data_IF_785123892131
#
_entry.id   IF_785123892131
#
_cell.length_a   1.000
_cell.length_b   1.000
_cell.length_c   1.000
_cell.angle_alpha   90.00
_cell.angle_beta   90.00
_cell.angle_gamma   90.00
#
_symmetry.space_group_name_H-M   'P 1'
#
loop_
_entity.id
_entity.type
_entity.pdbx_description
1 polymer ?
2 polymer ?
3 polymer ?
4 water ?
#
# COMPACT_ATOMS: atom_id res chain seq x y z
N UNK A 1 9.35 21.72 12.23
CA UNK A 1 8.82 20.52 11.61
C UNK A 1 9.54 20.20 10.31
N UNK A 2 10.43 19.21 10.34
CA UNK A 2 11.11 18.78 9.13
C UNK A 2 10.08 18.13 8.21
N UNK A 3 10.00 18.60 6.97
CA UNK A 3 9.03 18.07 6.03
C UNK A 3 9.65 17.92 4.65
N UNK A 4 9.36 16.80 4.00
CA UNK A 4 9.83 16.53 2.64
C UNK A 4 8.61 16.16 1.82
N UNK A 5 8.41 16.85 0.70
CA UNK A 5 7.21 16.65 -0.13
C UNK A 5 7.60 16.44 -1.57
N UNK A 6 7.45 15.19 -2.03
CA UNK A 6 7.84 14.81 -3.37
C UNK A 6 6.68 15.07 -4.33
N UNK A 7 7.00 15.34 -5.59
CA UNK A 7 5.98 15.48 -6.62
C UNK A 7 6.58 15.16 -7.97
N UNK A 8 5.71 15.04 -8.97
CA UNK A 8 6.17 14.82 -10.32
C UNK A 8 5.87 13.43 -10.83
N UNK A 9 5.55 12.50 -9.91
CA UNK A 9 5.24 11.14 -10.29
C UNK A 9 3.97 11.05 -11.14
N UNK A 10 3.87 10.00 -11.96
CA UNK A 10 2.70 9.80 -12.78
C UNK A 10 3.00 8.73 -13.80
N UNK A 11 2.11 8.56 -14.77
CA UNK A 11 2.28 7.54 -15.79
C UNK A 11 3.26 8.03 -16.86
N UNK A 12 4.23 7.19 -17.17
CA UNK A 12 5.23 7.55 -18.18
C UNK A 12 5.48 6.34 -19.08
N UNK A 13 5.70 6.59 -20.37
CA UNK A 13 5.93 5.50 -21.32
C UNK A 13 7.31 4.87 -21.15
N UNK A 14 7.42 3.56 -21.45
CA UNK A 14 8.73 2.91 -21.49
C UNK A 14 9.66 3.65 -22.46
N UNK A 15 10.87 3.97 -22.01
CA UNK A 15 11.85 4.63 -22.84
C UNK A 15 11.81 6.14 -22.69
N UNK A 16 10.80 6.64 -21.99
CA UNK A 16 10.61 8.07 -21.88
C UNK A 16 11.28 8.64 -20.64
N UNK A 17 11.14 9.94 -20.43
CA UNK A 17 11.79 10.66 -19.32
C UNK A 17 10.76 11.26 -18.37
N UNK A 18 11.17 11.49 -17.14
CA UNK A 18 10.33 12.10 -16.12
C UNK A 18 11.22 12.70 -15.03
N UNK A 19 10.86 13.90 -14.55
CA UNK A 19 11.62 14.55 -13.47
C UNK A 19 10.81 14.66 -12.17
N UNK A 20 11.35 14.09 -11.10
CA UNK A 20 10.73 14.18 -9.78
C UNK A 20 11.32 15.34 -9.01
N UNK A 21 10.50 15.93 -8.13
CA UNK A 21 10.97 17.00 -7.26
C UNK A 21 10.67 16.63 -5.81
N UNK A 22 11.48 17.16 -4.90
CA UNK A 22 11.24 16.99 -3.47
C UNK A 22 11.49 18.32 -2.79
N UNK A 23 10.42 18.94 -2.29
CA UNK A 23 10.54 20.25 -1.64
C UNK A 23 10.78 20.05 -0.16
N UNK A 24 11.85 20.64 0.35
CA UNK A 24 12.22 20.47 1.74
C UNK A 24 11.93 21.72 2.55
N UNK A 25 11.48 21.53 3.78
CA UNK A 25 11.22 22.64 4.70
C UNK A 25 11.44 22.23 6.16
N UNK A 26 11.66 23.21 7.02
CA UNK A 26 11.81 22.95 8.45
C UNK A 26 13.23 22.62 8.88
N UNK A 27 14.18 22.76 7.96
CA UNK A 27 15.61 22.60 8.26
C UNK A 27 16.45 23.31 7.21
N UNK A 28 17.74 23.48 7.48
CA UNK A 28 18.62 24.13 6.50
C UNK A 28 19.11 23.12 5.47
N UNK A 29 18.39 23.10 4.35
CA UNK A 29 18.51 22.07 3.33
C UNK A 29 19.92 21.92 2.76
N UNK A 30 20.55 23.05 2.46
CA UNK A 30 21.90 23.03 1.89
C UNK A 30 22.95 22.29 2.73
N UNK A 31 22.71 22.18 4.04
CA UNK A 31 23.66 21.50 4.94
C UNK A 31 23.64 19.96 4.88
N UNK A 32 22.64 19.39 4.23
CA UNK A 32 22.42 17.93 4.32
C UNK A 32 22.61 17.20 2.99
N UNK A 33 23.19 16.01 3.08
CA UNK A 33 23.15 15.08 1.96
C UNK A 33 21.74 14.50 1.86
N UNK A 34 21.33 14.16 0.64
CA UNK A 34 19.97 13.71 0.38
C UNK A 34 20.01 12.49 -0.52
N UNK A 35 18.96 11.67 -0.48
CA UNK A 35 18.88 10.52 -1.36
C UNK A 35 17.45 10.25 -1.83
N UNK A 36 17.36 9.41 -2.86
CA UNK A 36 16.08 8.87 -3.27
C UNK A 36 16.11 7.38 -2.98
N UNK A 37 15.02 6.88 -2.40
CA UNK A 37 14.84 5.46 -2.17
C UNK A 37 13.47 5.09 -2.73
N UNK A 38 13.38 3.96 -3.42
CA UNK A 38 12.11 3.56 -4.00
C UNK A 38 11.56 2.30 -3.38
N UNK A 39 10.23 2.20 -3.38
CA UNK A 39 9.58 1.04 -2.83
C UNK A 39 8.68 0.42 -3.90
N UNK A 40 8.90 -0.86 -4.18
CA UNK A 40 8.10 -1.53 -5.21
C UNK A 40 6.80 -2.14 -4.69
N UNK A 41 6.10 -2.83 -5.58
CA UNK A 41 4.82 -3.47 -5.28
C UNK A 41 4.92 -4.50 -4.16
N UNK A 42 6.08 -5.13 -4.04
CA UNK A 42 6.32 -6.14 -3.01
C UNK A 42 6.69 -5.53 -1.66
N UNK A 43 6.65 -4.19 -1.59
CA UNK A 43 7.02 -3.42 -0.41
C UNK A 43 8.53 -3.46 -0.13
N UNK A 44 9.30 -3.90 -1.12
CA UNK A 44 10.76 -3.89 -1.01
C UNK A 44 11.34 -2.48 -1.20
N UNK A 45 12.25 -2.07 -0.32
CA UNK A 45 12.93 -0.79 -0.44
C UNK A 45 14.25 -0.93 -1.18
N UNK A 46 14.51 -0.02 -2.10
CA UNK A 46 15.75 -0.06 -2.87
C UNK A 46 16.32 1.34 -3.03
N UNK A 47 17.53 1.54 -2.53
CA UNK A 47 18.21 2.83 -2.66
C UNK A 47 18.46 3.14 -4.14
N UNK A 48 18.30 4.39 -4.53
CA UNK A 48 18.38 4.80 -5.94
C UNK A 48 19.60 5.69 -6.24
N UNK A 49 19.68 6.83 -5.55
CA UNK A 49 20.72 7.80 -5.81
C UNK A 49 20.94 8.69 -4.59
N UNK A 50 22.14 9.28 -4.49
CA UNK A 50 22.48 10.17 -3.39
C UNK A 50 23.27 11.36 -3.89
N UNK A 51 23.11 12.50 -3.21
CA UNK A 51 23.91 13.68 -3.52
C UNK A 51 24.38 14.31 -2.21
N UNK A 52 25.67 14.64 -2.15
CA UNK A 52 26.25 15.26 -0.97
C UNK A 52 25.82 16.71 -0.81
N UNK A 53 25.95 17.23 0.39
CA UNK A 53 25.72 18.64 0.65
C UNK A 53 26.83 19.46 0.02
N UNK A 54 28.02 18.88 -0.10
CA UNK A 54 29.16 19.63 -0.63
C UNK A 54 29.75 19.08 -1.91
N UNK A 55 30.13 19.98 -2.82
CA UNK A 55 30.86 19.61 -4.02
C UNK A 55 30.02 18.98 -5.12
N UNK A 56 28.74 18.76 -4.87
CA UNK A 56 27.86 18.19 -5.88
C UNK A 56 28.14 16.74 -6.25
N UNK A 57 28.77 16.00 -5.33
CA UNK A 57 29.16 14.62 -5.61
C UNK A 57 27.94 13.71 -5.59
N UNK A 58 27.85 12.81 -6.57
CA UNK A 58 26.64 11.98 -6.71
C UNK A 58 26.97 10.49 -6.82
N UNK A 59 25.99 9.66 -6.46
CA UNK A 59 26.18 8.21 -6.38
C UNK A 59 24.91 7.55 -6.89
N UNK A 60 25.04 6.46 -7.62
CA UNK A 60 23.89 5.80 -8.22
C UNK A 60 23.91 4.29 -8.00
N UNK A 61 22.73 3.68 -7.93
CA UNK A 61 22.69 2.22 -7.86
C UNK A 61 23.03 1.68 -9.24
N UNK A 62 23.55 0.46 -9.29
CA UNK A 62 23.82 -0.20 -10.56
C UNK A 62 22.57 -0.37 -11.43
N UNK A 63 21.38 -0.27 -10.81
CA UNK A 63 20.13 -0.40 -11.56
C UNK A 63 19.76 0.86 -12.32
N UNK A 64 20.16 2.02 -11.82
CA UNK A 64 19.80 3.28 -12.47
C UNK A 64 20.97 4.09 -13.05
N UNK A 65 22.20 3.61 -12.87
CA UNK A 65 23.36 4.38 -13.31
C UNK A 65 23.31 4.62 -14.81
N UNK A 66 23.67 5.83 -15.23
CA UNK A 66 23.64 6.16 -16.64
C UNK A 66 22.26 6.51 -17.18
N UNK A 67 21.20 6.27 -16.39
CA UNK A 67 19.83 6.63 -16.82
C UNK A 67 19.24 7.77 -15.99
N UNK A 68 19.57 7.81 -14.70
CA UNK A 68 19.02 8.80 -13.79
C UNK A 68 20.07 9.84 -13.43
N UNK A 69 19.64 11.05 -13.10
CA UNK A 69 20.55 12.07 -12.57
C UNK A 69 19.93 12.70 -11.34
N UNK A 70 20.65 12.69 -10.23
CA UNK A 70 20.18 13.38 -9.04
C UNK A 70 20.85 14.75 -8.95
N UNK A 71 20.09 15.76 -8.58
CA UNK A 71 20.63 17.11 -8.51
C UNK A 71 19.90 17.87 -7.43
N UNK A 72 20.38 19.06 -7.12
CA UNK A 72 19.70 19.86 -6.13
C UNK A 72 19.73 21.34 -6.50
N UNK A 73 18.70 22.05 -6.05
CA UNK A 73 18.70 23.51 -6.15
C UNK A 73 18.51 24.07 -4.75
N UNK A 74 19.62 24.40 -4.11
CA UNK A 74 19.59 24.91 -2.75
C UNK A 74 18.80 26.20 -2.61
N UNK A 75 18.84 27.03 -3.64
CA UNK A 75 18.06 28.28 -3.66
C UNK A 75 16.55 28.06 -3.55
N UNK A 76 16.10 26.86 -3.94
CA UNK A 76 14.67 26.54 -3.87
C UNK A 76 14.37 25.47 -2.81
N UNK A 77 15.35 25.12 -1.98
CA UNK A 77 15.23 23.97 -1.05
C UNK A 77 14.64 22.73 -1.70
N UNK A 78 15.17 22.36 -2.87
CA UNK A 78 14.55 21.30 -3.63
C UNK A 78 15.57 20.29 -4.14
N UNK A 79 15.20 19.01 -4.06
CA UNK A 79 15.97 17.90 -4.57
C UNK A 79 15.27 17.41 -5.83
N UNK A 80 16.03 17.01 -6.84
CA UNK A 80 15.43 16.46 -8.06
C UNK A 80 15.96 15.08 -8.39
N UNK A 81 15.13 14.32 -9.11
CA UNK A 81 15.58 13.11 -9.75
C UNK A 81 15.13 13.16 -11.20
N UNK A 82 16.09 13.35 -12.11
CA UNK A 82 15.79 13.32 -13.53
C UNK A 82 15.93 11.89 -14.01
N UNK A 83 14.82 11.30 -14.47
CA UNK A 83 14.82 9.93 -14.93
C UNK A 83 14.75 9.91 -16.45
N UNK A 84 15.52 9.01 -17.08
CA UNK A 84 15.43 8.82 -18.53
C UNK A 84 15.47 7.35 -18.82
N UNK A 85 15.19 6.98 -20.08
CA UNK A 85 15.18 5.59 -20.50
C UNK A 85 14.44 4.70 -19.49
N UNK A 86 13.30 5.20 -19.03
CA UNK A 86 12.54 4.51 -18.01
C UNK A 86 12.06 3.13 -18.45
N UNK A 87 11.97 2.21 -17.51
CA UNK A 87 11.42 0.90 -17.81
C UNK A 87 10.47 0.39 -16.74
N UNK A 88 9.71 -0.65 -17.09
CA UNK A 88 8.71 -1.23 -16.19
C UNK A 88 9.31 -1.51 -14.80
N UNK A 89 10.57 -1.93 -14.75
CA UNK A 89 11.22 -2.23 -13.48
C UNK A 89 11.46 -0.99 -12.63
N UNK A 90 11.23 0.20 -13.19
CA UNK A 90 11.38 1.44 -12.43
C UNK A 90 10.08 1.87 -11.75
N UNK A 91 8.99 1.17 -12.05
CA UNK A 91 7.70 1.45 -11.44
C UNK A 91 7.79 1.28 -9.92
N UNK A 92 7.47 2.34 -9.18
CA UNK A 92 7.62 2.34 -7.73
C UNK A 92 7.10 3.62 -7.09
N UNK A 93 6.98 3.57 -5.78
CA UNK A 93 6.81 4.77 -4.95
C UNK A 93 8.21 5.30 -4.68
N UNK A 94 8.46 6.56 -5.04
CA UNK A 94 9.79 7.16 -4.89
C UNK A 94 9.79 8.12 -3.71
N UNK A 95 10.66 7.87 -2.74
CA UNK A 95 10.78 8.70 -1.54
C UNK A 95 12.04 9.56 -1.56
N UNK A 96 11.90 10.80 -1.10
CA UNK A 96 13.00 11.71 -0.83
C UNK A 96 13.45 11.46 0.61
N UNK A 97 14.76 11.32 0.84
CA UNK A 97 15.24 10.90 2.18
C UNK A 97 16.44 11.73 2.64
N UNK A 98 16.36 12.32 3.82
CA UNK A 98 17.48 13.11 4.33
C UNK A 98 18.49 12.24 5.09
N UNK A 99 19.78 12.45 4.80
CA UNK A 99 20.82 11.84 5.61
C UNK A 99 21.21 12.82 6.71
N UNK A 100 21.15 12.38 7.96
CA UNK A 100 21.56 13.22 9.08
C UNK A 100 22.98 12.89 9.50
N UNK A 101 23.93 13.75 9.10
CA UNK A 101 25.33 13.52 9.44
C UNK A 101 25.61 13.69 10.93
N UNK A 102 24.71 14.38 11.64
CA UNK A 102 24.87 14.49 13.08
C UNK A 102 24.63 13.16 13.81
N UNK A 103 23.68 12.36 13.34
CA UNK A 103 23.38 11.11 14.05
C UNK A 103 23.94 9.85 13.37
N UNK A 104 24.33 9.97 12.10
CA UNK A 104 24.95 8.87 11.40
C UNK A 104 24.01 7.95 10.65
N UNK A 105 22.80 8.42 10.33
CA UNK A 105 21.92 7.67 9.47
C UNK A 105 20.91 8.58 8.80
N UNK A 106 20.33 8.09 7.70
CA UNK A 106 19.19 8.74 7.10
C UNK A 106 18.07 8.73 8.14
N UNK A 107 17.37 9.85 8.24
CA UNK A 107 16.32 9.99 9.26
C UNK A 107 14.93 10.25 8.66
N UNK A 108 14.74 11.40 8.04
CA UNK A 108 13.41 11.77 7.55
C UNK A 108 13.14 11.32 6.12
N UNK A 109 11.93 10.81 5.89
CA UNK A 109 11.48 10.40 4.56
C UNK A 109 10.26 11.24 4.19
N UNK A 110 10.02 11.44 2.90
CA UNK A 110 8.82 12.16 2.48
C UNK A 110 7.60 11.26 2.41
N UNK A 111 6.54 11.70 1.75
CA UNK A 111 5.35 10.85 1.62
C UNK A 111 5.42 9.99 0.38
N UNK A 112 6.35 10.33 -0.51
CA UNK A 112 6.54 9.58 -1.74
C UNK A 112 5.70 10.08 -2.91
N UNK A 113 6.21 9.87 -4.13
CA UNK A 113 5.45 10.16 -5.34
C UNK A 113 5.51 8.91 -6.22
N UNK A 114 4.38 8.54 -6.79
CA UNK A 114 4.29 7.26 -7.51
C UNK A 114 4.62 7.36 -9.00
N UNK A 115 5.57 6.53 -9.46
CA UNK A 115 5.93 6.48 -10.86
C UNK A 115 5.43 5.17 -11.47
N UNK A 116 4.63 5.27 -12.53
CA UNK A 116 4.12 4.09 -13.24
C UNK A 116 4.68 4.09 -14.65
N UNK A 117 5.53 3.13 -14.97
CA UNK A 117 6.09 3.06 -16.32
C UNK A 117 5.36 1.99 -17.09
N UNK A 118 4.68 2.41 -18.16
CA UNK A 118 3.79 1.52 -18.86
C UNK A 118 3.41 2.13 -20.19
N UNK A 119 3.24 1.29 -21.22
CA UNK A 119 2.75 1.78 -22.49
C UNK A 119 1.22 1.77 -22.57
N UNK A 120 0.57 1.23 -21.53
CA UNK A 120 -0.89 1.25 -21.47
C UNK A 120 -1.41 2.69 -21.33
N UNK A 121 -2.58 2.95 -21.90
CA UNK A 121 -3.09 4.31 -22.00
C UNK A 121 -4.02 4.71 -20.86
N UNK A 122 -3.96 5.99 -20.50
CA UNK A 122 -4.87 6.61 -19.56
C UNK A 122 -6.31 6.36 -20.00
N UNK A 123 -7.10 5.75 -19.12
CA UNK A 123 -8.43 5.26 -19.44
C UNK A 123 -9.36 5.61 -18.30
N UNK A 124 -10.51 6.24 -18.60
CA UNK A 124 -11.45 6.65 -17.57
C UNK A 124 -12.21 5.44 -17.00
N UNK A 125 -12.67 5.52 -15.75
CA UNK A 125 -13.38 4.38 -15.15
C UNK A 125 -14.82 4.25 -15.63
N UNK A 126 -15.36 3.05 -15.56
CA UNK A 126 -16.80 2.84 -15.60
C UNK A 126 -17.24 2.66 -14.17
N UNK A 127 -18.35 3.32 -13.79
CA UNK A 127 -18.81 3.25 -12.41
C UNK A 127 -20.15 2.52 -12.34
N UNK A 128 -20.18 1.37 -11.65
CA UNK A 128 -21.41 0.58 -11.58
C UNK A 128 -21.97 0.50 -10.17
N UNK A 129 -23.30 0.57 -10.04
CA UNK A 129 -23.98 0.46 -8.75
C UNK A 129 -23.93 -0.96 -8.23
N UNK A 130 -23.72 -1.12 -6.92
CA UNK A 130 -23.89 -2.42 -6.29
C UNK A 130 -25.10 -2.36 -5.39
N UNK A 131 -26.21 -2.95 -5.84
CA UNK A 131 -27.46 -2.95 -5.11
C UNK A 131 -27.90 -4.39 -4.80
N UNK A 132 -28.49 -4.60 -3.62
CA UNK A 132 -28.91 -5.92 -3.13
C UNK A 132 -29.79 -6.67 -4.13
N UNK A 140 -31.48 -4.63 9.55
CA UNK A 140 -31.27 -3.38 10.27
C UNK A 140 -30.29 -2.45 9.57
N UNK A 141 -29.19 -3.00 9.09
CA UNK A 141 -28.27 -2.24 8.26
C UNK A 141 -28.30 -2.83 6.86
N UNK A 142 -28.08 -2.00 5.84
CA UNK A 142 -27.95 -2.49 4.48
C UNK A 142 -26.60 -2.05 3.90
N UNK A 143 -25.91 -2.99 3.26
CA UNK A 143 -24.65 -2.65 2.61
C UNK A 143 -24.82 -2.45 1.10
N UNK A 144 -24.30 -1.32 0.61
CA UNK A 144 -24.37 -0.96 -0.79
C UNK A 144 -22.96 -0.76 -1.26
N UNK A 145 -22.77 -0.57 -2.55
CA UNK A 145 -21.44 -0.28 -3.03
C UNK A 145 -21.37 0.25 -4.44
N UNK A 146 -20.15 0.52 -4.88
CA UNK A 146 -19.90 0.92 -6.27
C UNK A 146 -18.70 0.14 -6.80
N UNK A 147 -18.82 -0.31 -8.05
CA UNK A 147 -17.76 -1.00 -8.74
C UNK A 147 -17.17 -0.01 -9.74
N UNK A 148 -15.88 0.29 -9.55
CA UNK A 148 -15.15 1.23 -10.38
C UNK A 148 -14.18 0.44 -11.25
N UNK A 149 -14.45 0.35 -12.54
CA UNK A 149 -13.83 -0.66 -13.36
C UNK A 149 -13.15 -0.10 -14.61
N UNK A 150 -12.00 -0.67 -14.96
CA UNK A 150 -11.36 -0.37 -16.24
C UNK A 150 -10.65 0.97 -16.38
N UNK A 151 -10.05 1.47 -15.30
CA UNK A 151 -9.35 2.75 -15.37
C UNK A 151 -7.86 2.59 -15.30
N UNK A 152 -7.15 3.65 -15.72
CA UNK A 152 -5.70 3.68 -15.70
C UNK A 152 -5.22 5.12 -15.90
N UNK A 153 -4.17 5.55 -15.16
CA UNK A 153 -3.48 4.78 -14.12
C UNK A 153 -4.16 5.02 -12.78
N UNK A 154 -3.53 4.61 -11.67
CA UNK A 154 -3.98 4.99 -10.34
C UNK A 154 -3.67 6.47 -10.15
N UNK A 155 -4.37 7.16 -9.22
CA UNK A 155 -5.43 6.63 -8.34
C UNK A 155 -6.83 7.07 -8.76
N UNK A 156 -7.83 6.51 -8.08
CA UNK A 156 -9.17 7.11 -8.07
C UNK A 156 -9.50 7.45 -6.62
N UNK A 157 -10.48 8.32 -6.44
CA UNK A 157 -11.03 8.56 -5.12
C UNK A 157 -12.52 8.29 -5.18
N UNK A 158 -13.05 7.72 -4.11
CA UNK A 158 -14.48 7.41 -4.01
C UNK A 158 -15.00 7.96 -2.70
N UNK A 159 -15.99 8.85 -2.75
CA UNK A 159 -16.71 9.26 -1.55
C UNK A 159 -18.16 8.82 -1.63
N UNK A 160 -18.87 8.96 -0.51
CA UNK A 160 -20.29 8.64 -0.46
C UNK A 160 -21.08 9.85 0.03
N UNK A 161 -22.07 10.26 -0.75
CA UNK A 161 -22.82 11.49 -0.50
C UNK A 161 -21.91 12.69 -0.23
N UNK A 162 -20.91 12.84 -1.09
CA UNK A 162 -19.97 13.96 -1.04
C UNK A 162 -19.18 14.05 0.27
N UNK A 163 -19.04 12.92 0.95
CA UNK A 163 -18.30 12.88 2.20
C UNK A 163 -19.14 12.84 3.46
N UNK A 164 -20.42 13.21 3.35
CA UNK A 164 -21.31 13.25 4.51
C UNK A 164 -21.59 11.86 5.05
N UNK A 165 -21.23 10.84 4.28
CA UNK A 165 -21.39 9.45 4.68
C UNK A 165 -19.99 8.86 4.78
N UNK A 166 -19.45 8.81 6.00
CA UNK A 166 -18.06 8.41 6.22
C UNK A 166 -17.95 7.08 6.98
N UNK A 167 -18.75 6.95 8.04
CA UNK A 167 -18.76 5.73 8.83
C UNK A 167 -19.27 4.55 8.02
N UNK A 168 -18.73 3.37 8.28
CA UNK A 168 -19.17 2.16 7.61
C UNK A 168 -18.78 2.06 6.15
N UNK A 169 -17.73 2.77 5.76
CA UNK A 169 -17.25 2.74 4.37
C UNK A 169 -15.95 1.97 4.23
N UNK A 170 -15.91 1.08 3.24
CA UNK A 170 -14.67 0.37 2.91
C UNK A 170 -14.34 0.56 1.44
N UNK A 171 -13.18 1.10 1.15
CA UNK A 171 -12.72 1.12 -0.23
C UNK A 171 -11.52 0.20 -0.37
N UNK A 172 -11.62 -0.76 -1.26
CA UNK A 172 -10.61 -1.81 -1.39
C UNK A 172 -9.46 -1.39 -2.30
N UNK A 173 -8.25 -1.88 -2.02
CA UNK A 173 -7.13 -1.58 -2.92
C UNK A 173 -7.45 -2.04 -4.35
N UNK A 174 -7.04 -1.23 -5.32
CA UNK A 174 -7.23 -1.55 -6.73
C UNK A 174 -6.44 -2.80 -7.12
N UNK A 175 -6.99 -3.60 -8.04
CA UNK A 175 -6.28 -4.73 -8.60
C UNK A 175 -6.07 -4.52 -10.09
N UNK A 176 -4.89 -4.91 -10.58
CA UNK A 176 -4.53 -4.67 -11.97
C UNK A 176 -4.83 -5.87 -12.85
N UNK A 177 -5.87 -5.72 -13.67
CA UNK A 177 -6.38 -6.77 -14.54
C UNK A 177 -6.31 -6.26 -15.99
N UNK A 178 -5.36 -6.80 -16.75
CA UNK A 178 -5.20 -6.46 -18.17
C UNK A 178 -4.96 -4.97 -18.39
N UNK A 179 -3.93 -4.44 -17.72
CA UNK A 179 -3.51 -3.05 -17.85
C UNK A 179 -4.57 -2.07 -17.40
N UNK A 180 -5.61 -2.57 -16.75
CA UNK A 180 -6.65 -1.69 -16.25
C UNK A 180 -6.90 -2.01 -14.78
N UNK A 181 -7.20 -0.98 -13.99
CA UNK A 181 -7.45 -1.18 -12.57
C UNK A 181 -8.94 -1.32 -12.31
N UNK A 182 -9.27 -2.08 -11.27
CA UNK A 182 -10.65 -2.18 -10.79
C UNK A 182 -10.64 -2.09 -9.29
N UNK A 183 -11.60 -1.37 -8.73
CA UNK A 183 -11.80 -1.42 -7.30
C UNK A 183 -13.28 -1.32 -6.95
N UNK A 184 -13.58 -1.62 -5.69
CA UNK A 184 -14.93 -1.48 -5.17
C UNK A 184 -14.88 -0.73 -3.85
N UNK A 185 -15.98 -0.07 -3.54
CA UNK A 185 -16.15 0.61 -2.28
C UNK A 185 -17.49 0.13 -1.72
N UNK A 186 -17.53 -0.21 -0.44
CA UNK A 186 -18.78 -0.60 0.18
C UNK A 186 -19.17 0.46 1.19
N UNK A 187 -20.47 0.63 1.40
CA UNK A 187 -20.96 1.54 2.43
C UNK A 187 -22.15 0.89 3.11
N UNK A 188 -22.21 1.03 4.43
CA UNK A 188 -23.28 0.43 5.20
C UNK A 188 -24.08 1.51 5.92
N UNK A 189 -25.38 1.53 5.68
CA UNK A 189 -26.28 2.52 6.27
C UNK A 189 -27.46 1.82 6.94
N UNK A 190 -28.15 2.51 7.86
CA UNK A 190 -29.37 1.91 8.43
C UNK A 190 -30.41 1.67 7.33
N UNK A 191 -31.10 0.54 7.41
CA UNK A 191 -32.07 0.17 6.39
C UNK A 191 -33.23 1.16 6.28
N UNK A 192 -33.48 1.92 7.36
CA UNK A 192 -34.55 2.91 7.37
C UNK A 192 -34.16 4.20 6.65
N UNK A 193 -32.92 4.28 6.18
CA UNK A 193 -32.46 5.47 5.47
C UNK A 193 -32.24 5.21 3.97
N UNK A 194 -32.30 3.94 3.59
CA UNK A 194 -32.22 3.58 2.18
C UNK A 194 -33.20 2.46 1.89
N UNK A 195 -33.98 2.60 0.81
CA UNK A 195 -33.83 3.63 -0.22
C UNK A 195 -34.68 4.89 -0.02
N UNK A 196 -35.21 5.11 1.18
CA UNK A 196 -36.06 6.27 1.43
C UNK A 196 -35.29 7.57 1.22
N UNK A 197 -34.00 7.55 1.54
CA UNK A 197 -33.12 8.67 1.28
C UNK A 197 -32.03 8.23 0.31
N UNK A 198 -31.50 9.17 -0.46
CA UNK A 198 -30.58 8.82 -1.52
C UNK A 198 -29.15 8.52 -1.06
N UNK A 199 -28.51 7.57 -1.75
CA UNK A 199 -27.13 7.22 -1.49
C UNK A 199 -26.41 7.22 -2.81
N UNK A 200 -25.33 7.99 -2.91
CA UNK A 200 -24.63 8.19 -4.17
C UNK A 200 -23.15 8.03 -3.91
N UNK A 201 -22.47 7.29 -4.78
CA UNK A 201 -21.01 7.29 -4.70
C UNK A 201 -20.44 8.28 -5.72
N UNK A 202 -19.46 9.04 -5.26
CA UNK A 202 -18.81 10.04 -6.08
C UNK A 202 -17.40 9.55 -6.41
N UNK A 203 -17.16 9.25 -7.68
CA UNK A 203 -15.85 8.74 -8.11
C UNK A 203 -15.08 9.81 -8.89
N UNK A 204 -13.80 9.99 -8.56
CA UNK A 204 -12.95 10.88 -9.33
C UNK A 204 -11.71 10.18 -9.86
N UNK A 205 -11.39 10.43 -11.12
CA UNK A 205 -10.16 9.92 -11.71
C UNK A 205 -9.40 11.10 -12.30
N UNK A 206 -8.54 11.73 -11.50
CA UNK A 206 -7.83 12.95 -11.90
C UNK A 206 -7.11 12.82 -13.24
N UNK A 207 -6.47 11.67 -13.47
CA UNK A 207 -5.68 11.48 -14.68
C UNK A 207 -6.51 11.65 -15.96
N UNK A 208 -7.80 11.34 -15.90
CA UNK A 208 -8.65 11.47 -17.10
C UNK A 208 -9.63 12.63 -16.97
N UNK A 209 -9.43 13.46 -15.95
CA UNK A 209 -10.33 14.55 -15.62
C UNK A 209 -11.78 14.08 -15.62
N UNK A 210 -12.04 12.99 -14.91
CA UNK A 210 -13.37 12.40 -14.85
C UNK A 210 -13.94 12.49 -13.44
N UNK A 211 -15.21 12.91 -13.34
CA UNK A 211 -15.95 12.83 -12.09
C UNK A 211 -17.29 12.22 -12.42
N UNK A 212 -17.63 11.15 -11.71
CA UNK A 212 -18.89 10.45 -11.93
C UNK A 212 -19.63 10.33 -10.62
N UNK A 213 -20.93 10.63 -10.64
CA UNK A 213 -21.81 10.40 -9.50
C UNK A 213 -22.83 9.33 -9.85
N UNK A 214 -22.81 8.22 -9.12
CA UNK A 214 -23.73 7.11 -9.37
C UNK A 214 -24.68 6.90 -8.17
N UNK A 215 -25.94 7.28 -8.34
CA UNK A 215 -26.95 7.01 -7.33
C UNK A 215 -27.21 5.52 -7.29
N UNK A 216 -27.34 4.98 -6.08
CA UNK A 216 -27.69 3.57 -5.92
C UNK A 216 -29.20 3.41 -5.78
N UNK A 217 -29.83 2.86 -6.79
CA UNK A 217 -31.27 2.69 -6.79
C UNK A 217 -31.58 1.20 -6.60
N UNK A 218 -32.68 0.89 -5.89
CA UNK A 218 -33.05 -0.51 -5.67
C UNK A 218 -33.31 -1.21 -7.00
N UNK A 219 -33.01 -2.50 -7.06
CA UNK A 219 -33.23 -3.27 -8.27
C UNK A 219 -34.72 -3.53 -8.51
N UNK B 1 27.08 -5.98 -2.76
CA UNK B 1 25.73 -5.96 -2.22
C UNK B 1 25.68 -6.77 -0.93
N UNK B 2 25.51 -6.08 0.20
CA UNK B 2 25.37 -6.77 1.47
C UNK B 2 23.91 -7.21 1.68
N UNK B 3 23.71 -8.51 1.79
CA UNK B 3 22.37 -9.07 1.94
C UNK B 3 21.88 -8.99 3.38
N UNK B 4 20.70 -8.40 3.56
CA UNK B 4 20.08 -8.26 4.88
C UNK B 4 18.89 -9.22 4.97
N UNK B 5 18.88 -10.07 5.99
CA UNK B 5 17.84 -11.09 6.11
C UNK B 5 17.08 -10.93 7.43
N UNK B 6 15.76 -10.79 7.34
CA UNK B 6 14.93 -10.63 8.54
C UNK B 6 14.13 -11.87 8.85
N UNK B 7 13.97 -12.16 10.14
CA UNK B 7 13.11 -13.25 10.61
C UNK B 7 12.43 -12.79 11.90
N UNK B 8 11.12 -13.04 12.02
CA UNK B 8 10.30 -13.75 11.03
C UNK B 8 9.76 -12.78 10.00
N UNK B 9 9.11 -13.30 8.97
CA UNK B 9 8.49 -12.45 7.96
C UNK B 9 7.19 -11.82 8.46
N UNK B 10 6.52 -12.52 9.37
CA UNK B 10 5.27 -12.01 9.93
C UNK B 10 5.18 -12.30 11.41
N UNK B 11 4.51 -11.40 12.12
CA UNK B 11 4.40 -11.46 13.57
C UNK B 11 2.97 -11.05 13.94
N UNK B 12 2.27 -11.91 14.66
CA UNK B 12 0.96 -11.58 15.18
C UNK B 12 1.08 -11.45 16.70
N UNK B 13 0.88 -10.24 17.22
CA UNK B 13 1.18 -9.99 18.62
C UNK B 13 -0.02 -9.41 19.36
N UNK B 14 -0.16 -9.80 20.62
CA UNK B 14 -1.20 -9.26 21.47
C UNK B 14 -0.73 -7.98 22.15
N UNK B 15 -1.60 -6.98 22.19
CA UNK B 15 -1.31 -5.71 22.84
C UNK B 15 -0.89 -5.92 24.29
N UNK B 16 0.30 -5.41 24.64
CA UNK B 16 0.80 -5.56 25.99
C UNK B 16 1.91 -6.61 26.10
N UNK B 17 2.02 -7.46 25.09
CA UNK B 17 3.00 -8.54 25.10
C UNK B 17 4.29 -8.13 24.38
N UNK B 18 5.41 -8.80 24.69
CA UNK B 18 6.67 -8.42 24.03
C UNK B 18 6.78 -9.01 22.65
N UNK B 19 7.71 -8.50 21.85
CA UNK B 19 8.00 -9.06 20.54
C UNK B 19 9.44 -8.72 20.18
N UNK B 20 10.01 -9.50 19.27
CA UNK B 20 11.35 -9.17 18.78
C UNK B 20 11.51 -9.56 17.33
N UNK B 21 12.46 -8.92 16.64
CA UNK B 21 12.73 -9.21 15.24
C UNK B 21 14.23 -9.33 15.05
N UNK B 22 14.65 -10.35 14.31
CA UNK B 22 16.06 -10.62 14.05
C UNK B 22 16.48 -10.10 12.68
N UNK B 23 17.67 -9.51 12.61
CA UNK B 23 18.24 -9.05 11.36
C UNK B 23 19.64 -9.60 11.25
N UNK B 24 19.94 -10.29 10.15
CA UNK B 24 21.28 -10.82 9.92
C UNK B 24 21.87 -10.32 8.60
N UNK B 25 23.14 -9.93 8.63
CA UNK B 25 23.79 -9.38 7.43
C UNK B 25 24.81 -10.37 6.87
N UNK B 26 25.05 -10.31 5.57
CA UNK B 26 25.94 -11.27 4.91
C UNK B 26 27.41 -11.04 5.22
N UNK B 27 27.74 -9.88 5.76
CA UNK B 27 29.10 -9.64 6.25
C UNK B 27 29.04 -8.58 7.35
N UNK B 28 30.12 -8.47 8.11
CA UNK B 28 30.09 -7.61 9.28
C UNK B 28 29.74 -6.17 8.93
N UNK B 29 28.87 -5.57 9.74
CA UNK B 29 28.51 -4.19 9.56
C UNK B 29 29.40 -3.24 10.38
N UNK B 30 30.53 -3.74 10.90
CA UNK B 30 31.46 -2.85 11.59
C UNK B 30 32.22 -2.03 10.55
N UNK B 31 32.10 -0.71 10.62
CA UNK B 31 32.81 0.21 9.70
C UNK B 31 34.26 0.43 10.14
N UNK B 32 35.11 0.90 9.22
CA UNK B 32 36.50 1.17 9.54
C UNK B 32 36.63 2.29 10.57
N UNK B 33 35.60 3.11 10.71
CA UNK B 33 35.65 4.17 11.71
C UNK B 33 35.28 3.64 13.09
N UNK B 34 34.97 2.34 13.16
CA UNK B 34 34.70 1.68 14.43
C UNK B 34 33.24 1.69 14.84
N UNK B 35 32.39 2.37 14.06
CA UNK B 35 30.97 2.39 14.34
C UNK B 35 30.25 1.32 13.53
N UNK B 36 29.06 0.95 13.98
CA UNK B 36 28.27 -0.08 13.33
C UNK B 36 26.93 0.50 12.84
N UNK B 37 26.82 0.70 11.53
CA UNK B 37 25.70 1.44 10.95
C UNK B 37 24.53 0.51 10.64
N UNK B 38 23.86 0.03 11.69
CA UNK B 38 22.69 -0.81 11.53
C UNK B 38 21.49 -0.07 12.05
N UNK B 39 20.45 0.03 11.21
CA UNK B 39 19.29 0.87 11.47
C UNK B 39 17.99 0.10 11.42
N UNK B 40 16.96 0.63 12.09
CA UNK B 40 15.62 0.03 12.05
C UNK B 40 14.59 1.09 11.74
N UNK B 41 13.58 0.68 10.98
CA UNK B 41 12.59 1.58 10.41
C UNK B 41 11.20 0.94 10.56
N UNK B 42 10.18 1.75 10.81
CA UNK B 42 8.78 1.30 10.77
C UNK B 42 7.95 2.07 9.73
N UNK B 43 7.25 1.33 8.88
CA UNK B 43 6.29 1.95 7.98
C UNK B 43 4.87 1.50 8.35
N UNK B 44 4.08 2.41 8.90
CA UNK B 44 2.69 2.11 9.22
C UNK B 44 1.88 2.10 7.94
N UNK B 45 0.74 1.39 7.94
CA UNK B 45 -0.07 1.29 6.73
C UNK B 45 -0.40 2.65 6.16
N UNK B 46 -0.03 2.88 4.91
CA UNK B 46 -0.34 4.13 4.24
C UNK B 46 0.48 5.32 4.70
N UNK B 47 1.48 5.08 5.55
CA UNK B 47 2.30 6.16 6.10
C UNK B 47 3.75 6.13 5.58
N UNK B 48 4.50 7.20 5.84
CA UNK B 48 5.92 7.27 5.49
C UNK B 48 6.73 6.46 6.46
N UNK B 49 7.85 5.88 6.00
CA UNK B 49 8.75 5.20 6.92
C UNK B 49 9.24 6.15 8.01
N UNK B 50 9.38 5.64 9.23
CA UNK B 50 9.88 6.43 10.35
C UNK B 50 11.02 5.70 11.05
N UNK B 51 12.11 6.42 11.31
CA UNK B 51 13.26 5.82 11.96
C UNK B 51 12.94 5.38 13.38
N UNK B 52 13.37 4.18 13.74
CA UNK B 52 13.21 3.70 15.11
C UNK B 52 14.53 3.74 15.86
N UNK B 53 15.53 3.10 15.28
CA UNK B 53 16.82 2.87 15.93
C UNK B 53 17.92 3.18 14.91
N UNK B 54 19.03 3.77 15.35
CA UNK B 54 20.20 3.93 14.50
C UNK B 54 21.47 3.52 15.26
N UNK B 55 22.55 3.27 14.54
CA UNK B 55 23.81 2.84 15.16
C UNK B 55 23.60 1.69 16.16
N UNK B 56 22.83 0.69 15.71
CA UNK B 56 22.51 -0.54 16.46
C UNK B 56 21.50 -0.36 17.59
N UNK B 57 21.74 0.63 18.45
CA UNK B 57 21.01 0.71 19.72
C UNK B 57 20.56 2.11 20.11
N UNK B 58 20.82 3.12 19.29
CA UNK B 58 20.43 4.48 19.62
C UNK B 58 18.97 4.73 19.24
N UNK B 59 18.20 5.25 20.19
CA UNK B 59 16.75 5.41 20.03
C UNK B 59 16.42 6.77 19.42
N UNK B 60 15.69 6.76 18.31
CA UNK B 60 15.19 8.00 17.72
C UNK B 60 14.36 8.74 18.76
N UNK B 61 14.46 10.07 18.77
CA UNK B 61 13.92 10.83 19.89
C UNK B 61 12.39 10.92 19.84
N UNK B 62 11.78 10.54 18.72
CA UNK B 62 10.32 10.51 18.62
C UNK B 62 9.71 9.16 18.98
N UNK B 63 10.56 8.22 19.36
CA UNK B 63 10.17 6.83 19.57
C UNK B 63 10.26 6.45 21.06
N UNK B 64 9.23 5.75 21.60
CA UNK B 64 9.24 5.40 23.02
C UNK B 64 10.29 4.33 23.38
N UNK B 65 10.77 4.34 24.62
CA UNK B 65 11.88 3.46 24.99
C UNK B 65 11.49 1.99 25.21
N UNK B 66 10.25 1.63 24.89
CA UNK B 66 9.87 0.22 24.83
C UNK B 66 10.52 -0.47 23.62
N UNK B 67 11.00 0.35 22.68
CA UNK B 67 11.86 -0.12 21.59
C UNK B 67 13.34 -0.07 21.98
N UNK B 68 14.02 -1.20 21.85
CA UNK B 68 15.47 -1.24 22.02
C UNK B 68 16.10 -2.04 20.90
N UNK B 69 17.38 -1.76 20.63
CA UNK B 69 18.11 -2.48 19.60
C UNK B 69 19.43 -2.97 20.15
N UNK B 70 19.86 -4.15 19.72
CA UNK B 70 21.17 -4.68 20.13
C UNK B 70 21.80 -5.49 19.02
N UNK B 71 23.00 -5.99 19.27
CA UNK B 71 23.70 -6.84 18.31
C UNK B 71 25.07 -6.31 17.97
N UNK B 72 25.76 -7.01 17.06
CA UNK B 72 27.07 -6.59 16.58
C UNK B 72 27.46 -7.51 15.45
N UNK B 73 28.46 -7.11 14.67
CA UNK B 73 28.96 -7.94 13.58
C UNK B 73 27.90 -8.18 12.52
N UNK B 74 27.31 -9.37 12.52
CA UNK B 74 26.32 -9.74 11.50
C UNK B 74 24.95 -10.03 12.10
N UNK B 75 24.84 -9.97 13.42
CA UNK B 75 23.58 -10.41 14.07
C UNK B 75 22.99 -9.34 14.95
N UNK B 76 21.74 -8.96 14.67
CA UNK B 76 21.09 -7.83 15.32
C UNK B 76 19.63 -8.14 15.67
N UNK B 77 19.10 -7.48 16.71
CA UNK B 77 17.75 -7.74 17.17
C UNK B 77 17.05 -6.47 17.58
N UNK B 78 15.81 -6.31 17.14
CA UNK B 78 14.95 -5.23 17.60
C UNK B 78 14.02 -5.83 18.62
N UNK B 79 13.93 -5.23 19.80
CA UNK B 79 12.99 -5.73 20.80
C UNK B 79 11.95 -4.68 21.19
N UNK B 80 10.71 -5.12 21.35
CA UNK B 80 9.61 -4.25 21.78
C UNK B 80 9.08 -4.84 23.07
N UNK B 81 9.33 -4.16 24.17
CA UNK B 81 9.05 -4.74 25.48
C UNK B 81 7.56 -4.96 25.71
N UNK B 82 6.74 -4.14 25.05
CA UNK B 82 5.30 -4.15 25.26
C UNK B 82 4.65 -3.59 24.00
N UNK B 83 3.87 -4.41 23.30
CA UNK B 83 3.25 -3.99 22.04
C UNK B 83 2.07 -3.05 22.30
N UNK B 84 1.96 -2.00 21.48
CA UNK B 84 0.80 -1.12 21.47
C UNK B 84 0.16 -1.14 20.08
N UNK B 85 -1.11 -0.74 20.02
CA UNK B 85 -1.91 -0.85 18.79
C UNK B 85 -1.27 -0.19 17.56
N UNK B 86 -0.59 0.94 17.77
CA UNK B 86 0.01 1.68 16.66
C UNK B 86 1.28 1.05 16.12
N UNK B 87 1.69 -0.08 16.70
CA UNK B 87 2.89 -0.80 16.22
C UNK B 87 2.63 -1.59 14.94
N UNK B 88 1.37 -1.70 14.55
CA UNK B 88 0.96 -2.37 13.33
C UNK B 88 1.73 -1.79 12.13
N UNK B 89 2.38 -2.65 11.36
CA UNK B 89 3.06 -2.19 10.16
C UNK B 89 4.23 -3.03 9.71
N UNK B 90 5.03 -2.46 8.81
CA UNK B 90 6.20 -3.11 8.28
C UNK B 90 7.47 -2.60 8.95
N UNK B 91 8.25 -3.52 9.49
CA UNK B 91 9.53 -3.20 10.13
C UNK B 91 10.68 -3.59 9.22
N UNK B 92 11.63 -2.67 9.00
CA UNK B 92 12.79 -2.96 8.16
C UNK B 92 14.10 -2.70 8.88
N UNK B 93 15.06 -3.60 8.76
CA UNK B 93 16.41 -3.25 9.12
C UNK B 93 17.11 -2.75 7.85
N UNK B 94 18.15 -1.94 8.01
CA UNK B 94 18.96 -1.52 6.87
C UNK B 94 20.38 -1.11 7.34
N UNK B 95 21.36 -1.26 6.46
CA UNK B 95 22.74 -0.98 6.83
C UNK B 95 23.33 0.21 6.08
N UNK B 96 24.07 1.05 6.82
CA UNK B 96 24.73 2.20 6.23
C UNK B 96 26.25 2.09 6.21
N UNK B 97 26.75 0.87 6.40
CA UNK B 97 28.21 0.66 6.49
C UNK B 97 28.84 0.46 5.12
N UNK B 98 28.18 -0.34 4.29
CA UNK B 98 28.71 -0.73 2.98
C UNK B 98 27.95 -0.09 1.82
N UNK B 99 28.65 0.29 0.76
CA UNK B 99 28.00 0.84 -0.42
C UNK B 99 27.69 -0.28 -1.39
N UNK B 100 26.45 -0.37 -1.88
CA UNK B 100 25.34 0.55 -1.60
C UNK B 100 24.57 0.18 -0.34
N UNK B 101 23.87 1.18 0.18
CA UNK B 101 22.86 0.99 1.22
C UNK B 101 21.93 -0.17 0.83
N UNK B 102 21.63 -1.07 1.78
CA UNK B 102 20.76 -2.22 1.49
C UNK B 102 19.79 -2.44 2.64
N UNK B 103 18.60 -2.93 2.31
CA UNK B 103 17.52 -3.08 3.30
C UNK B 103 17.15 -4.54 3.47
N UNK B 104 16.75 -4.93 4.67
CA UNK B 104 16.07 -6.20 4.86
C UNK B 104 14.74 -6.24 4.12
N UNK B 105 14.17 -7.42 3.96
CA UNK B 105 12.94 -7.58 3.20
C UNK B 105 11.66 -7.16 3.91
N UNK B 106 11.75 -6.88 5.20
CA UNK B 106 10.60 -6.44 5.97
C UNK B 106 9.93 -7.52 6.81
N UNK B 107 9.36 -7.10 7.93
CA UNK B 107 8.60 -7.98 8.82
C UNK B 107 7.27 -7.28 9.07
N UNK B 108 6.18 -7.98 8.79
CA UNK B 108 4.85 -7.45 9.03
C UNK B 108 4.37 -7.84 10.41
N UNK B 109 4.11 -6.84 11.23
CA UNK B 109 3.53 -7.05 12.54
C UNK B 109 2.04 -6.67 12.50
N UNK B 110 1.19 -7.57 12.95
CA UNK B 110 -0.24 -7.30 12.99
C UNK B 110 -0.73 -7.52 14.41
N UNK B 111 -1.83 -6.87 14.77
CA UNK B 111 -2.34 -6.91 16.13
C UNK B 111 -3.34 -8.04 16.29
N UNK B 112 -3.10 -8.90 17.28
CA UNK B 112 -4.00 -10.01 17.57
C UNK B 112 -5.22 -9.48 18.32
N UNK B 113 -6.41 -9.72 17.79
CA UNK B 113 -7.63 -9.35 18.49
C UNK B 113 -8.54 -10.58 18.56
N UNK B 114 -9.72 -10.40 19.13
CA UNK B 114 -10.70 -11.49 19.23
C UNK B 114 -11.18 -11.89 17.84
N UNK B 115 -11.38 -13.18 17.63
CA UNK B 115 -11.94 -13.66 16.35
C UNK B 115 -13.27 -12.98 16.06
N UNK B 116 -13.50 -12.66 14.80
CA UNK B 116 -14.72 -11.98 14.36
C UNK B 116 -15.13 -12.53 13.00
N UNK B 117 -16.40 -12.92 12.88
CA UNK B 117 -16.88 -13.48 11.63
C UNK B 117 -17.09 -12.39 10.58
N UNK B 118 -16.81 -12.69 9.31
CA UNK B 118 -17.09 -11.73 8.25
C UNK B 118 -18.60 -11.49 8.07
N UNK B 119 -18.97 -10.24 7.77
CA UNK B 119 -20.30 -9.90 7.30
C UNK B 119 -20.27 -9.97 5.78
N UNK B 120 -21.04 -10.89 5.22
CA UNK B 120 -20.93 -11.17 3.80
C UNK B 120 -22.11 -10.58 3.07
N UNK B 121 -21.82 -9.89 1.97
CA UNK B 121 -22.86 -9.32 1.11
C UNK B 121 -22.57 -9.70 -0.34
N UNK B 122 -23.60 -10.00 -1.10
CA UNK B 122 -23.41 -10.37 -2.51
C UNK B 122 -24.25 -9.46 -3.42
N UNK B 123 -23.71 -9.13 -4.59
CA UNK B 123 -24.37 -8.21 -5.50
C UNK B 123 -24.34 -8.71 -6.95
N UNK B 124 -25.49 -8.72 -7.61
CA UNK B 124 -25.55 -9.08 -9.03
C UNK B 124 -24.93 -7.98 -9.88
N UNK B 125 -24.56 -8.29 -11.14
CA UNK B 125 -24.14 -7.26 -12.10
C UNK B 125 -25.23 -6.21 -12.30
N UNK B 126 -24.84 -4.95 -12.42
CA UNK B 126 -25.80 -3.89 -12.75
C UNK B 126 -26.21 -4.03 -14.20
N UNK B 127 -27.39 -3.50 -14.54
CA UNK B 127 -27.83 -3.50 -15.92
C UNK B 127 -26.85 -2.67 -16.76
N UNK B 128 -26.36 -1.57 -16.19
CA UNK B 128 -25.37 -0.72 -16.87
C UNK B 128 -24.18 -1.53 -17.39
N UNK B 129 -23.62 -2.37 -16.51
CA UNK B 129 -22.44 -3.15 -16.89
C UNK B 129 -22.72 -4.16 -18.01
N UNK B 130 -23.87 -4.83 -17.94
CA UNK B 130 -24.23 -5.81 -18.96
C UNK B 130 -24.16 -5.25 -20.39
N UNK B 131 -24.43 -3.96 -20.55
CA UNK B 131 -24.40 -3.33 -21.88
C UNK B 131 -22.97 -3.25 -22.41
N UNK B 132 -21.97 -3.43 -21.54
CA UNK B 132 -20.58 -3.42 -21.97
C UNK B 132 -20.14 -4.79 -22.47
N UNK B 133 -20.96 -5.82 -22.22
CA UNK B 133 -20.63 -7.17 -22.61
C UNK B 133 -20.00 -7.97 -21.47
N UNK B 134 -19.83 -7.33 -20.32
CA UNK B 134 -19.27 -7.99 -19.15
C UNK B 134 -20.28 -8.05 -18.02
N UNK B 135 -20.03 -8.94 -17.05
CA UNK B 135 -20.90 -9.10 -15.88
C UNK B 135 -20.07 -9.43 -14.65
N UNK B 136 -20.01 -8.52 -13.68
CA UNK B 136 -19.25 -8.77 -12.45
C UNK B 136 -20.18 -9.03 -11.29
N UNK B 137 -19.95 -10.16 -10.61
CA UNK B 137 -20.69 -10.48 -9.39
C UNK B 137 -19.74 -10.17 -8.25
N UNK B 138 -20.19 -9.38 -7.28
CA UNK B 138 -19.31 -8.87 -6.25
C UNK B 138 -19.73 -9.37 -4.89
N UNK B 139 -18.75 -9.85 -4.12
CA UNK B 139 -18.99 -10.30 -2.77
C UNK B 139 -18.10 -9.50 -1.81
N UNK B 140 -18.71 -8.82 -0.84
CA UNK B 140 -17.96 -8.14 0.20
C UNK B 140 -17.91 -9.03 1.45
N UNK B 141 -16.72 -9.13 2.05
CA UNK B 141 -16.55 -9.89 3.27
C UNK B 141 -15.89 -8.94 4.26
N UNK B 142 -16.70 -8.35 5.12
CA UNK B 142 -16.25 -7.19 5.88
C UNK B 142 -15.98 -7.48 7.35
N UNK B 143 -14.96 -6.80 7.88
CA UNK B 143 -14.65 -6.76 9.31
C UNK B 143 -14.51 -8.13 9.98
N UNK B 144 -13.56 -8.92 9.48
CA UNK B 144 -13.31 -10.23 10.06
C UNK B 144 -11.90 -10.32 10.66
N UNK B 145 -11.69 -11.31 11.54
CA UNK B 145 -10.36 -11.65 12.07
C UNK B 145 -10.37 -13.11 12.50
N UNK B 146 -9.28 -13.86 12.21
CA UNK B 146 -8.03 -13.44 11.56
C UNK B 146 -8.16 -13.30 10.05
N UNK B 147 -7.09 -12.88 9.40
CA UNK B 147 -7.17 -12.53 7.99
C UNK B 147 -7.29 -13.76 7.11
N UNK B 148 -6.95 -14.93 7.67
CA UNK B 148 -6.98 -16.17 6.91
C UNK B 148 -8.42 -16.53 6.57
N UNK B 149 -8.73 -16.49 5.28
CA UNK B 149 -10.08 -16.75 4.83
C UNK B 149 -10.02 -17.33 3.42
N UNK B 150 -10.97 -18.18 3.08
CA UNK B 150 -11.05 -18.74 1.74
C UNK B 150 -12.40 -18.46 1.12
N UNK B 151 -12.40 -17.86 -0.06
CA UNK B 151 -13.64 -17.54 -0.76
C UNK B 151 -13.76 -18.45 -1.97
N UNK B 152 -14.92 -19.07 -2.13
CA UNK B 152 -15.18 -19.94 -3.26
C UNK B 152 -16.46 -19.48 -3.97
N UNK B 153 -16.42 -19.48 -5.29
CA UNK B 153 -17.60 -19.12 -6.10
C UNK B 153 -18.25 -20.36 -6.66
N UNK B 154 -19.57 -20.40 -6.62
CA UNK B 154 -20.30 -21.46 -7.26
C UNK B 154 -21.31 -20.88 -8.23
N UNK B 155 -21.40 -21.48 -9.41
CA UNK B 155 -22.37 -21.10 -10.42
C UNK B 155 -23.21 -22.33 -10.70
N UNK B 156 -24.51 -22.25 -10.48
CA UNK B 156 -25.39 -23.42 -10.59
C UNK B 156 -24.81 -24.66 -9.91
N UNK B 157 -24.23 -24.48 -8.72
CA UNK B 157 -23.69 -25.59 -7.97
C UNK B 157 -22.25 -25.96 -8.25
N UNK B 158 -21.74 -25.59 -9.43
CA UNK B 158 -20.37 -25.93 -9.79
C UNK B 158 -19.36 -24.87 -9.37
N UNK B 159 -18.24 -25.31 -8.79
CA UNK B 159 -17.19 -24.39 -8.39
C UNK B 159 -16.56 -23.69 -9.59
N UNK B 160 -16.45 -22.38 -9.51
CA UNK B 160 -15.90 -21.58 -10.58
C UNK B 160 -14.60 -20.92 -10.12
N UNK B 161 -13.50 -21.22 -10.78
CA UNK B 161 -12.25 -20.55 -10.41
C UNK B 161 -11.48 -19.91 -11.57
N UNK B 162 -12.17 -18.98 -12.20
CA UNK B 162 -11.59 -17.70 -12.61
C UNK B 162 -12.47 -16.70 -13.32
N UNK B 163 -11.88 -15.53 -13.60
CA UNK B 163 -12.64 -14.29 -13.67
C UNK B 163 -12.76 -13.74 -12.25
N UNK B 164 -12.09 -14.40 -11.30
CA UNK B 164 -12.15 -14.00 -9.89
C UNK B 164 -10.97 -13.13 -9.48
N UNK B 165 -11.27 -11.91 -9.05
CA UNK B 165 -10.24 -11.07 -8.48
C UNK B 165 -10.58 -10.70 -7.04
N UNK B 166 -9.61 -10.94 -6.15
CA UNK B 166 -9.77 -10.65 -4.73
C UNK B 166 -8.90 -9.47 -4.31
N UNK B 167 -9.41 -8.66 -3.39
CA UNK B 167 -8.63 -7.54 -2.87
C UNK B 167 -8.81 -7.47 -1.36
N UNK B 168 -7.71 -7.37 -0.62
CA UNK B 168 -7.75 -7.35 0.85
C UNK B 168 -7.40 -5.96 1.35
N UNK B 169 -8.06 -5.50 2.40
CA UNK B 169 -7.60 -4.27 3.06
C UNK B 169 -6.49 -4.68 4.03
N UNK B 170 -5.68 -3.72 4.47
CA UNK B 170 -4.72 -3.97 5.52
C UNK B 170 -5.53 -3.96 6.81
N UNK B 171 -4.91 -4.29 7.93
CA UNK B 171 -5.63 -4.33 9.19
C UNK B 171 -6.17 -2.95 9.54
N UNK B 172 -7.46 -2.88 9.87
CA UNK B 172 -8.07 -1.62 10.25
C UNK B 172 -7.51 -1.10 11.58
N UNK B 173 -7.02 0.14 11.59
CA UNK B 173 -6.47 0.72 12.81
C UNK B 173 -7.54 0.96 13.89
N UNK B 174 -8.79 1.12 13.46
CA UNK B 174 -9.89 1.37 14.38
C UNK B 174 -10.31 0.13 15.18
N UNK B 175 -10.42 -1.03 14.51
CA UNK B 175 -10.90 -2.23 15.21
C UNK B 175 -10.06 -3.50 15.02
N UNK B 176 -8.92 -3.37 14.34
CA UNK B 176 -8.01 -4.50 14.10
C UNK B 176 -8.61 -5.65 13.28
N UNK B 177 -9.62 -5.34 12.46
CA UNK B 177 -10.20 -6.36 11.59
C UNK B 177 -9.71 -6.19 10.17
N UNK B 178 -10.01 -7.17 9.33
CA UNK B 178 -9.68 -7.11 7.91
C UNK B 178 -10.98 -7.15 7.13
N UNK B 179 -10.94 -6.67 5.89
CA UNK B 179 -12.06 -6.84 4.98
C UNK B 179 -11.49 -7.25 3.63
N UNK B 180 -12.31 -7.88 2.80
CA UNK B 180 -11.88 -8.22 1.46
C UNK B 180 -13.07 -8.22 0.51
N UNK B 181 -12.80 -7.99 -0.77
CA UNK B 181 -13.81 -8.14 -1.80
C UNK B 181 -13.36 -9.25 -2.73
N UNK B 182 -14.31 -10.02 -3.23
CA UNK B 182 -14.06 -11.01 -4.25
C UNK B 182 -15.01 -10.67 -5.39
N UNK B 183 -14.47 -10.50 -6.58
CA UNK B 183 -15.31 -10.15 -7.74
C UNK B 183 -15.15 -11.20 -8.83
N UNK B 184 -16.27 -11.79 -9.22
CA UNK B 184 -16.28 -12.75 -10.31
C UNK B 184 -16.78 -12.05 -11.56
N UNK B 185 -15.94 -11.98 -12.60
CA UNK B 185 -16.34 -11.31 -13.84
C UNK B 185 -16.44 -12.30 -14.99
N UNK B 186 -17.61 -12.34 -15.62
CA UNK B 186 -17.90 -13.24 -16.73
C UNK B 186 -18.32 -12.41 -17.92
N UNK B 187 -18.46 -13.03 -19.09
CA UNK B 187 -19.11 -12.34 -20.19
C UNK B 187 -20.61 -12.26 -19.92
N UNK B 188 -21.28 -11.32 -20.57
CA UNK B 188 -22.72 -11.17 -20.40
C UNK B 188 -23.43 -12.48 -20.76
N UNK B 189 -23.04 -13.05 -21.89
CA UNK B 189 -23.64 -14.28 -22.37
C UNK B 189 -23.45 -15.43 -21.39
N UNK B 190 -22.27 -15.51 -20.78
CA UNK B 190 -21.99 -16.56 -19.80
C UNK B 190 -22.89 -16.38 -18.58
N UNK B 191 -22.93 -15.16 -18.06
CA UNK B 191 -23.75 -14.85 -16.89
C UNK B 191 -25.23 -15.20 -17.11
N UNK B 192 -25.74 -14.93 -18.30
CA UNK B 192 -27.15 -15.16 -18.58
C UNK B 192 -27.53 -16.62 -18.88
N UNK B 193 -26.53 -17.48 -18.98
CA UNK B 193 -26.78 -18.91 -19.19
C UNK B 193 -27.02 -19.64 -17.89
N UNK B 194 -26.87 -18.96 -16.75
CA UNK B 194 -26.96 -19.63 -15.47
C UNK B 194 -27.85 -18.84 -14.52
N UNK B 195 -28.32 -19.51 -13.46
CA UNK B 195 -29.31 -18.92 -12.57
C UNK B 195 -28.75 -18.56 -11.20
N UNK B 196 -28.08 -19.49 -10.56
CA UNK B 196 -27.68 -19.29 -9.18
C UNK B 196 -26.19 -18.98 -9.01
N UNK B 197 -25.93 -17.85 -8.35
CA UNK B 197 -24.58 -17.40 -8.09
C UNK B 197 -24.34 -17.34 -6.59
N UNK B 198 -23.24 -17.94 -6.14
CA UNK B 198 -22.99 -18.15 -4.73
C UNK B 198 -21.57 -17.78 -4.31
N UNK B 199 -21.48 -16.99 -3.23
CA UNK B 199 -20.21 -16.58 -2.63
C UNK B 199 -20.06 -17.37 -1.33
N UNK B 200 -19.01 -18.20 -1.22
CA UNK B 200 -18.85 -19.06 -0.01
C UNK B 200 -17.58 -18.77 0.78
N UNK B 201 -17.72 -18.29 2.02
CA UNK B 201 -16.54 -17.94 2.82
C UNK B 201 -16.22 -18.96 3.90
N UNK B 202 -15.04 -19.57 3.83
CA UNK B 202 -14.58 -20.46 4.89
C UNK B 202 -13.66 -19.69 5.85
N UNK B 203 -14.05 -19.66 7.13
CA UNK B 203 -13.34 -18.89 8.15
C UNK B 203 -13.46 -19.66 9.46
N UNK B 204 -12.50 -19.49 10.35
CA UNK B 204 -12.47 -20.30 11.57
C UNK B 204 -13.66 -19.99 12.48
N UNK B 205 -14.39 -18.92 12.19
CA UNK B 205 -15.45 -18.45 13.08
C UNK B 205 -16.77 -19.21 12.90
N UNK B 206 -16.84 -20.12 11.95
CA UNK B 206 -18.06 -20.92 11.79
C UNK B 206 -17.73 -22.35 11.46
N UNK B 207 -18.56 -23.27 11.94
CA UNK B 207 -18.36 -24.69 11.67
C UNK B 207 -18.68 -25.04 10.21
N UNK B 208 -19.26 -24.09 9.48
CA UNK B 208 -19.52 -24.29 8.06
C UNK B 208 -19.29 -22.99 7.27
N UNK B 209 -19.09 -23.08 5.94
CA UNK B 209 -18.86 -21.87 5.16
C UNK B 209 -20.00 -20.89 5.30
N UNK B 210 -19.68 -19.60 5.34
CA UNK B 210 -20.71 -18.56 5.35
C UNK B 210 -21.10 -18.29 3.90
N UNK B 211 -22.38 -18.49 3.59
CA UNK B 211 -22.83 -18.46 2.20
C UNK B 211 -23.81 -17.33 1.90
N UNK B 212 -23.55 -16.58 0.83
CA UNK B 212 -24.55 -15.68 0.27
C UNK B 212 -24.78 -16.01 -1.20
N UNK B 213 -26.04 -15.95 -1.62
CA UNK B 213 -26.44 -16.31 -2.98
C UNK B 213 -27.50 -15.36 -3.50
N UNK B 214 -27.64 -15.32 -4.82
CA UNK B 214 -28.85 -14.78 -5.43
C UNK B 214 -29.17 -15.60 -6.67
N UNK B 215 -30.44 -15.55 -7.09
CA UNK B 215 -30.85 -16.17 -8.34
C UNK B 215 -31.13 -15.10 -9.38
N UNK B 216 -30.56 -15.27 -10.57
CA UNK B 216 -30.73 -14.30 -11.65
C UNK B 216 -32.21 -14.03 -11.96
N UNK B 217 -33.08 -14.95 -11.55
CA UNK B 217 -34.52 -14.82 -11.72
C UNK B 217 -35.15 -13.77 -10.82
N UNK B 218 -34.64 -13.67 -9.60
CA UNK B 218 -35.18 -12.74 -8.60
C UNK B 218 -34.32 -11.50 -8.45
N UNK C 1 23.92 4.94 2.88
CA UNK C 1 24.44 5.98 3.77
C UNK C 1 25.96 6.08 3.74
N UNK C 2 26.64 4.96 3.45
CA UNK C 2 28.10 4.93 3.41
C UNK C 2 28.68 6.04 2.52
N UNK C 3 27.95 6.37 1.46
CA UNK C 3 28.44 7.34 0.46
C UNK C 3 28.65 8.73 1.05
N UNK C 4 27.98 9.02 2.17
CA UNK C 4 28.10 10.33 2.78
C UNK C 4 29.31 10.44 3.69
N UNK C 5 29.96 9.31 3.94
CA UNK C 5 31.06 9.29 4.89
C UNK C 5 32.44 9.11 4.24
N UNK C 6 32.45 8.83 2.94
CA UNK C 6 33.69 8.66 2.18
C UNK C 6 34.27 10.01 1.74
#
# INVERSE_FOLDING_TARGET
EVKLVESGGGLVKPGASLKLSCAASGFTFSNYGMSWVRQNSDKRLEWVASIRSGGGRTYYSDNVKGRFTISRENAKNTLYLQMSSLKSEDTALYYCVRYDHYSGSSDYWGQGTTVTVSSAKTTPPSVYPLAPGSAAQTNSMVTLGCLVKGYFPEPVTVTWNSGSLSSGVHTFPAVLQSDLYTLSSSVTVPSSTWPSETVTCNVAHPASSTKVDKKIVPRDCG
YVVMTQTPLTLSVTIGQPASISCKSSQSLLDSDGKTYLNWLLQRPGQSPKRLIYLVSKLDSGVPDRFTGSGSGTDFTLKISRIEAEDLGLYYCWQGTHFPRTFGGGTKLEIKRADAAPTVSIFPPSSEQLTSGGASVVCFLNNFYPKDINVKWKIDGSERQNGVLNSWTDQDSKDSTYSMSSTLTLTKDEYERHNSYTCEATHKTSTSPIVKSFNRNEC
DAEFRHD
#
